data_IF_051952864898
#
_entry.id   IF_051952864898
#
_cell.length_a   1.000
_cell.length_b   1.000
_cell.length_c   1.000
_cell.angle_alpha   90.00
_cell.angle_beta   90.00
_cell.angle_gamma   90.00
#
_symmetry.space_group_name_H-M   'P 1'
#
loop_
_entity.id
_entity.type
_entity.pdbx_description
1 polymer ?
#
# COMPACT_ATOMS: atom_id res chain seq x y z
N UNK A 1 2.24 18.39 -36.88
CA UNK A 1 1.89 18.26 -35.25
C UNK A 1 3.50 18.74 -34.78
N UNK A 2 3.90 19.86 -33.99
CA UNK A 2 5.43 19.68 -33.42
C UNK A 2 5.31 18.25 -32.87
N UNK A 3 6.71 17.82 -33.01
CA UNK A 3 6.96 16.35 -32.35
C UNK A 3 8.84 17.50 -31.09
N UNK A 4 7.69 17.34 -30.03
CA UNK A 4 8.27 17.94 -28.77
C UNK A 4 9.43 16.75 -27.85
N UNK A 5 10.36 16.38 -28.17
CA UNK A 5 11.45 15.65 -27.59
C UNK A 5 11.93 16.26 -25.82
N UNK A 6 11.49 15.26 -25.12
CA UNK A 6 11.88 15.91 -23.30
C UNK A 6 12.98 14.95 -23.31
N UNK A 7 14.24 15.89 -23.07
CA UNK A 7 15.09 15.38 -22.56
C UNK A 7 15.07 14.70 -21.09
N UNK A 8 15.25 13.78 -21.23
CA UNK A 8 15.09 12.76 -19.50
C UNK A 8 16.18 12.76 -18.12
N UNK A 9 16.30 13.26 -17.60
CA UNK A 9 17.83 12.34 -17.01
C UNK A 9 18.18 11.30 -17.01
N UNK A 10 19.27 10.88 -16.84
CA UNK A 10 20.02 9.38 -17.57
C UNK A 10 19.49 8.64 -16.23
N UNK A 11 19.72 9.10 -15.00
CA UNK A 11 19.08 8.79 -13.96
C UNK A 11 18.17 7.84 -13.68
N UNK A 12 16.94 9.21 -14.12
CA UNK A 12 15.46 8.88 -13.92
C UNK A 12 15.10 7.66 -14.97
N UNK A 13 15.91 7.54 -16.10
CA UNK A 13 15.76 6.80 -17.44
C UNK A 13 16.08 5.23 -16.72
N UNK A 14 17.70 5.06 -16.02
CA UNK A 14 18.01 3.96 -15.45
C UNK A 14 17.25 3.09 -14.48
N UNK A 15 16.76 3.93 -13.34
CA UNK A 15 15.87 3.35 -12.70
C UNK A 15 14.41 2.90 -12.98
N UNK A 16 14.04 3.69 -13.59
CA UNK A 16 12.12 3.87 -13.82
C UNK A 16 11.83 3.04 -15.43
N UNK A 17 12.44 3.28 -15.88
CA UNK A 17 12.22 2.84 -17.73
C UNK A 17 13.66 1.59 -18.38
N UNK A 18 14.79 1.62 -17.78
CA UNK A 18 15.95 0.27 -17.96
C UNK A 18 15.74 -1.09 -17.37
N UNK A 19 15.13 -1.77 -18.29
CA UNK A 19 15.63 -3.13 -17.67
C UNK A 19 16.61 -3.62 -17.22
N UNK A 20 17.85 -3.07 -17.03
CA UNK A 20 19.07 -2.97 -16.17
C UNK A 20 19.28 -3.19 -14.86
N UNK A 21 17.57 -2.30 -14.68
CA UNK A 21 17.43 -2.17 -13.18
C UNK A 21 16.18 -3.07 -12.70
N UNK A 22 15.98 -4.24 -13.21
CA UNK A 22 15.20 -5.29 -13.46
C UNK A 22 15.72 -6.33 -11.59
N UNK A 23 16.78 -6.44 -11.62
CA UNK A 23 16.83 -6.88 -10.78
C UNK A 23 16.79 -6.64 -9.40
N UNK A 24 17.30 -4.97 -9.12
CA UNK A 24 16.76 -4.30 -8.20
C UNK A 24 15.62 -4.39 -7.79
N UNK A 25 14.88 -4.14 -8.57
CA UNK A 25 13.55 -3.59 -8.33
C UNK A 25 12.77 -5.39 -8.29
N UNK A 26 13.04 -6.18 -8.55
CA UNK A 26 13.05 -7.94 -8.33
C UNK A 26 13.07 -7.75 -6.79
N UNK A 27 14.44 -7.47 -6.26
CA UNK A 27 14.29 -7.70 -4.58
C UNK A 27 13.83 -6.83 -3.78
N UNK A 28 13.83 -5.12 -4.11
CA UNK A 28 13.03 -4.45 -3.38
C UNK A 28 11.19 -4.89 -3.64
N UNK A 29 10.76 -5.66 -4.81
CA UNK A 29 9.54 -6.04 -4.80
C UNK A 29 9.35 -7.36 -3.72
N UNK A 30 10.40 -8.19 -3.76
CA UNK A 30 10.18 -9.21 -2.79
C UNK A 30 10.03 -9.06 -1.44
N UNK A 31 11.31 -7.89 -0.49
CA UNK A 31 11.09 -7.05 0.59
C UNK A 31 9.68 -6.66 0.43
N UNK A 32 9.06 -5.85 0.07
CA UNK A 32 8.01 -5.04 0.28
C UNK A 32 6.58 -5.84 0.29
N UNK A 33 6.74 -6.98 -0.74
CA UNK A 33 5.66 -8.21 -1.05
C UNK A 33 5.49 -8.80 0.28
N UNK A 34 6.90 -9.16 1.10
CA UNK A 34 6.88 -10.15 2.18
C UNK A 34 6.55 -9.73 3.53
N UNK A 35 6.70 -8.70 3.35
CA UNK A 35 6.36 -7.65 4.80
C UNK A 35 4.86 -7.58 4.62
N UNK A 36 4.03 -7.44 3.41
CA UNK A 36 2.71 -6.74 3.43
C UNK A 36 2.43 -8.83 3.59
N UNK A 37 3.06 -9.62 3.21
CA UNK A 37 1.88 -10.51 3.01
C UNK A 37 2.30 -10.96 4.61
N UNK A 38 3.17 -10.84 5.37
CA UNK A 38 3.26 -11.40 6.70
C UNK A 38 2.51 -10.88 7.18
N UNK A 39 2.57 -9.46 7.60
CA UNK A 39 1.32 -8.60 8.14
C UNK A 39 -0.17 -8.79 7.98
N UNK A 40 -0.28 -9.27 6.72
CA UNK A 40 -1.67 -9.40 6.24
C UNK A 40 -1.88 -11.09 6.82
N UNK A 41 -0.68 -11.91 7.06
CA UNK A 41 -1.20 -13.31 7.23
C UNK A 41 -1.51 -13.43 8.50
N UNK A 42 -0.92 -12.73 9.50
CA UNK A 42 -0.92 -12.14 11.40
C UNK A 42 -2.06 -12.17 11.46
N UNK A 43 -2.75 -11.00 10.20
CA UNK A 43 -4.05 -10.56 10.82
C UNK A 43 -5.09 -11.55 10.41
N UNK A 44 -5.14 -12.23 8.85
CA UNK A 44 -6.30 -12.96 8.63
C UNK A 44 -6.39 -14.45 9.74
N UNK A 45 -5.36 -14.65 10.03
CA UNK A 45 -5.24 -15.88 10.91
C UNK A 45 -5.70 -15.28 12.36
N UNK A 46 -5.79 -14.34 12.92
CA UNK A 46 -6.21 -13.30 14.23
C UNK A 46 -7.81 -13.33 14.39
N UNK A 47 -8.52 -13.87 14.99
CA UNK A 47 -9.83 -13.87 15.10
C UNK A 47 -10.35 -12.89 15.54
N UNK A 48 -9.64 -11.54 15.97
CA UNK A 48 -9.80 -10.40 16.64
C UNK A 48 -9.73 -9.45 15.17
N UNK A 49 -8.99 -9.67 14.11
CA UNK A 49 -9.09 -8.90 13.00
C UNK A 49 -10.03 -9.65 11.75
N UNK A 50 -9.93 -10.95 11.60
CA UNK A 50 -10.91 -11.85 10.56
C UNK A 50 -11.64 -13.07 11.46
N UNK A 51 -12.54 -13.01 10.88
CA UNK A 51 -13.73 -14.33 11.44
C UNK A 51 -14.61 -13.64 12.41
N UNK A 52 -14.98 -14.66 13.69
CA UNK A 52 -16.07 -14.39 14.33
C UNK A 52 -15.90 -13.00 15.67
N UNK A 53 -14.44 -13.00 15.81
CA UNK A 53 -13.80 -11.83 16.80
C UNK A 53 -13.81 -10.47 15.74
N UNK A 54 -13.79 -10.44 14.74
CA UNK A 54 -13.10 -9.31 13.87
C UNK A 54 -13.75 -7.85 14.44
N UNK A 55 -13.07 -6.97 14.13
CA UNK A 55 -13.11 -5.42 14.74
C UNK A 55 -12.60 -5.25 16.09
N UNK A 56 -12.33 -6.29 16.69
CA UNK A 56 -11.85 -5.80 18.55
C UNK A 56 -10.61 -5.11 18.09
N UNK A 57 -9.88 -5.83 17.12
CA UNK A 57 -8.11 -5.21 16.86
C UNK A 57 -8.71 -4.01 16.30
N UNK A 58 -9.43 -3.97 15.23
CA UNK A 58 -9.40 -2.50 14.86
C UNK A 58 -9.84 -1.75 15.81
N UNK A 59 -10.99 -1.70 16.30
CA UNK A 59 -11.31 -0.92 17.58
C UNK A 59 -10.07 -0.49 18.41
N UNK A 60 -9.54 -1.24 18.64
CA UNK A 60 -8.51 -0.78 19.60
C UNK A 60 -7.32 0.30 18.97
N UNK A 61 -6.62 -0.15 17.84
CA UNK A 61 -6.47 0.42 16.77
C UNK A 61 -6.62 2.10 16.48
N UNK A 62 -8.08 1.77 16.43
CA UNK A 62 -8.70 3.34 16.12
C UNK A 62 -9.02 3.70 17.88
N UNK A 63 -8.76 3.63 18.85
CA UNK A 63 -9.17 3.86 20.30
C UNK A 63 -7.49 4.52 20.52
N UNK A 64 -6.43 3.83 20.06
CA UNK A 64 -5.32 4.31 19.79
C UNK A 64 -4.33 5.29 19.12
N UNK A 65 -5.16 5.43 18.32
CA UNK A 65 -5.02 6.49 17.22
C UNK A 65 -5.85 7.83 18.10
N UNK A 66 -6.78 7.96 18.22
CA UNK A 66 -7.48 8.67 19.03
C UNK A 66 -7.24 9.47 19.94
N UNK A 67 -6.54 8.62 20.84
CA UNK A 67 -5.38 8.83 21.92
C UNK A 67 -4.04 9.63 21.68
N UNK A 68 -3.84 9.73 20.35
CA UNK A 68 -3.20 10.93 19.83
C UNK A 68 -2.91 11.71 19.37
N UNK A 69 -4.83 12.29 19.55
CA UNK A 69 -5.34 13.64 18.79
C UNK A 69 -4.85 14.88 20.31
N UNK A 70 -5.13 16.04 19.52
CA UNK A 70 -4.97 17.30 20.51
C UNK A 70 -5.93 17.02 21.69
N UNK A 71 -7.01 16.20 21.73
CA UNK A 71 -8.44 16.22 22.86
C UNK A 71 -7.43 15.83 23.93
N UNK A 72 -6.91 14.60 23.71
CA UNK A 72 -5.94 14.10 25.14
C UNK A 72 -4.64 14.64 25.69
N UNK A 73 -4.40 16.03 24.67
CA UNK A 73 -2.99 16.90 25.13
C UNK A 73 -3.59 17.33 26.74
N UNK A 74 -2.50 17.46 27.77
CA UNK A 74 -3.07 17.96 28.63
C UNK A 74 -2.74 19.40 28.69
N UNK A 75 -3.39 20.50 29.42
CA UNK A 75 -3.39 22.05 29.29
C UNK A 75 -1.87 22.41 29.87
N UNK A 76 -0.91 23.04 29.11
CA UNK A 76 -0.16 23.76 29.17
C UNK A 76 1.11 23.29 28.76
N UNK A 77 1.04 21.69 28.00
CA UNK A 77 2.30 21.46 27.29
C UNK A 77 2.42 21.70 25.64
N UNK A 78 3.24 21.63 25.55
CA UNK A 78 3.57 21.91 23.44
C UNK A 78 3.11 20.48 22.82
N UNK A 79 1.98 20.71 22.88
CA UNK A 79 0.94 19.67 21.92
C UNK A 79 1.23 19.52 20.70
N UNK A 80 2.02 18.14 20.52
CA UNK A 80 2.54 17.70 19.02
C UNK A 80 1.75 16.97 18.92
N UNK A 81 0.29 16.51 18.10
CA UNK A 81 -0.62 15.56 18.12
C UNK A 81 -0.12 15.07 16.58
N UNK A 82 0.22 13.85 16.95
CA UNK A 82 0.30 12.59 15.90
C UNK A 82 -0.69 12.81 14.74
N UNK A 83 -1.51 12.68 15.53
CA UNK A 83 -3.35 12.38 14.62
C UNK A 83 -3.64 13.35 14.31
N UNK A 84 -4.12 14.01 13.42
CA UNK A 84 -4.63 15.34 12.98
C UNK A 84 -6.36 15.17 12.95
N UNK A 85 -7.05 16.07 13.76
CA UNK A 85 -8.23 16.17 14.24
C UNK A 85 -9.41 15.99 13.03
N UNK A 86 -9.60 16.14 12.05
CA UNK A 86 -9.54 15.69 10.69
C UNK A 86 -10.17 14.26 9.73
N UNK A 87 -8.73 13.39 10.58
CA UNK A 87 -8.81 12.06 9.96
C UNK A 87 -9.15 11.35 11.51
N UNK A 88 -9.30 11.77 12.86
CA UNK A 88 -10.11 11.33 13.66
C UNK A 88 -11.70 11.60 13.52
N UNK A 89 -11.88 12.53 13.07
CA UNK A 89 -13.23 12.57 12.63
C UNK A 89 -13.63 11.46 11.74
N UNK A 90 -13.02 10.77 10.32
CA UNK A 90 -13.06 10.23 9.62
C UNK A 90 -13.20 8.83 10.16
N UNK A 91 -12.63 8.70 10.92
CA UNK A 91 -12.30 7.51 11.66
C UNK A 91 -13.06 7.41 12.69
N UNK A 92 -13.87 8.43 13.36
CA UNK A 92 -15.26 8.17 14.42
C UNK A 92 -16.43 8.17 13.63
N UNK A 93 -16.12 8.90 12.01
CA UNK A 93 -17.56 8.80 11.09
C UNK A 93 -17.71 7.82 10.34
N UNK A 94 -16.96 7.39 9.86
CA UNK A 94 -16.57 5.99 8.72
C UNK A 94 -16.07 4.55 9.13
N UNK A 95 -15.30 5.05 9.92
CA UNK A 95 -14.34 3.35 10.18
C UNK A 95 -14.94 2.47 11.89
N UNK A 96 -15.55 3.42 12.48
CA UNK A 96 -16.14 3.11 13.80
C UNK A 96 -17.47 2.22 13.68
N UNK A 97 -18.02 2.30 12.91
CA UNK A 97 -19.76 2.19 12.25
C UNK A 97 -19.43 0.82 11.54
N UNK A 98 -17.90 0.55 10.95
CA UNK A 98 -18.32 -0.59 10.32
C UNK A 98 -16.61 -1.18 10.60
N UNK A 99 -16.29 -1.45 11.79
CA UNK A 99 -15.57 -2.17 12.33
C UNK A 99 -15.05 -3.43 11.27
N UNK A 100 -15.67 -4.48 11.18
CA UNK A 100 -15.75 -6.07 10.99
C UNK A 100 -15.08 -5.77 9.84
N UNK A 101 -16.09 -4.81 8.63
CA UNK A 101 -15.67 -4.55 7.22
C UNK A 101 -14.61 -4.06 6.76
N UNK A 102 -14.26 -3.15 7.62
CA UNK A 102 -12.87 -2.37 7.56
C UNK A 102 -11.60 -3.70 7.92
N UNK A 103 -11.88 -3.77 8.79
CA UNK A 103 -10.99 -4.98 10.04
C UNK A 103 -10.04 -6.23 8.50
N UNK A 104 -11.77 -6.58 7.97
CA UNK A 104 -11.81 -8.03 7.16
C UNK A 104 -10.67 -7.39 5.37
N UNK A 105 -11.24 -6.17 5.05
CA UNK A 105 -10.70 -5.57 3.90
C UNK A 105 -9.08 -4.96 4.23
N UNK A 106 -8.88 -4.73 5.33
CA UNK A 106 -8.05 -4.12 5.75
C UNK A 106 -6.67 -5.81 5.50
N UNK A 107 -7.18 -6.28 6.46
CA UNK A 107 -6.53 -7.50 6.95
C UNK A 107 -6.22 -8.59 4.84
N UNK A 108 -7.15 -8.54 4.31
CA UNK A 108 -7.45 -9.59 2.60
C UNK A 108 -6.52 -8.40 2.40
N UNK A 109 -6.62 -7.09 2.14
CA UNK A 109 -5.66 -6.10 1.31
C UNK A 109 -4.13 -6.23 1.38
N UNK A 110 -4.12 -6.14 2.58
CA UNK A 110 -2.26 -6.56 3.05
C UNK A 110 -1.83 -8.03 2.70
N UNK A 111 -2.84 -8.86 2.69
CA UNK A 111 -2.26 -10.75 1.94
C UNK A 111 -2.38 -10.43 0.08
N UNK A 112 -3.58 -9.88 -0.16
CA UNK A 112 -3.22 -9.48 -1.74
C UNK A 112 -2.40 -8.53 -2.26
N UNK A 113 -2.07 -7.29 -1.66
CA UNK A 113 -1.10 -6.78 -1.90
C UNK A 113 0.49 -7.31 -1.50
N UNK A 114 0.82 -8.12 -0.71
CA UNK A 114 2.08 -9.00 -0.44
C UNK A 114 2.08 -10.19 -1.58
N UNK A 115 0.64 -10.78 -1.93
CA UNK A 115 0.56 -11.81 -2.99
C UNK A 115 1.12 -11.58 -4.47
N UNK A 116 -0.02 -10.37 -5.06
CA UNK A 116 0.81 -9.48 -6.16
C UNK A 116 1.94 -8.75 -6.33
N UNK A 117 2.53 -8.45 -5.13
CA UNK A 117 3.75 -7.83 -5.14
C UNK A 117 5.00 -9.36 -5.39
N UNK A 118 4.48 -9.91 -4.25
CA UNK A 118 5.72 -11.83 -5.00
C UNK A 118 5.14 -11.99 -6.09
N UNK A 119 4.26 -12.50 -6.72
CA UNK A 119 4.30 -12.84 -7.86
C UNK A 119 4.09 -12.11 -9.12
N UNK A 120 4.65 -10.76 -8.93
CA UNK A 120 4.53 -9.56 -9.56
C UNK A 120 3.28 -9.51 -10.79
N UNK A 121 2.32 -9.65 -9.97
CA UNK A 121 0.99 -9.75 -10.66
C UNK A 121 0.21 -8.56 -10.74
N UNK A 122 0.03 -7.23 -11.06
CA UNK A 122 -0.60 -6.06 -11.25
C UNK A 122 0.57 -5.28 -10.22
N UNK A 123 1.75 -5.08 -10.55
CA UNK A 123 2.59 -4.70 -9.71
C UNK A 123 2.35 -3.06 -9.18
N UNK A 124 1.93 -2.32 -10.31
CA UNK A 124 1.24 -0.75 -9.84
C UNK A 124 0.36 -0.83 -9.14
N UNK A 125 -0.70 -1.51 -9.28
CA UNK A 125 -1.67 -1.72 -8.42
C UNK A 125 -1.74 -2.24 -7.00
N UNK A 126 -1.05 -3.24 -7.40
CA UNK A 126 -0.30 -3.50 -5.87
C UNK A 126 0.20 -2.91 -4.85
N UNK A 127 1.00 -2.18 -5.52
CA UNK A 127 1.94 -1.01 -4.89
C UNK A 127 1.15 0.23 -4.54
N UNK A 128 -0.15 0.63 -5.40
CA UNK A 128 -0.68 1.78 -4.97
C UNK A 128 -1.41 1.20 -3.64
N UNK A 129 -1.96 -0.06 -3.13
CA UNK A 129 -2.91 -0.35 -2.62
C UNK A 129 -2.39 -0.35 -1.39
N UNK A 130 -0.62 -0.45 -0.92
CA UNK A 130 0.16 -1.18 -0.35
C UNK A 130 0.67 0.57 0.36
N UNK A 131 1.04 1.74 -0.86
CA UNK A 131 0.94 2.86 -0.68
C UNK A 131 -0.16 3.44 0.10
N UNK A 132 -1.47 3.02 -0.88
CA UNK A 132 -2.59 3.77 0.00
C UNK A 132 -2.89 3.32 1.87
N UNK A 133 -2.42 2.33 1.80
CA UNK A 133 -2.78 1.50 3.74
C UNK A 133 -1.54 2.13 4.01
N UNK A 134 -0.28 2.08 3.87
CA UNK A 134 0.64 2.95 4.69
C UNK A 134 0.38 4.08 5.02
N UNK A 135 0.20 5.22 3.96
CA UNK A 135 -0.64 6.60 3.89
C UNK A 135 -1.97 6.30 5.72
N UNK A 136 -2.95 5.59 5.49
CA UNK A 136 -3.61 5.68 6.29
C UNK A 136 -3.01 5.52 7.53
N UNK A 137 -2.22 4.23 7.32
CA UNK A 137 -1.32 4.24 9.00
C UNK A 137 -0.72 5.36 9.48
N UNK A 138 0.22 5.79 8.61
CA UNK A 138 0.81 6.98 9.46
C UNK A 138 -0.05 8.23 9.84
N UNK A 139 -1.71 8.33 9.15
CA UNK A 139 -2.20 9.11 9.22
C UNK A 139 -2.92 9.00 10.40
N UNK A 140 -3.25 8.00 10.93
CA UNK A 140 -3.21 7.04 12.46
C UNK A 140 -2.49 7.34 13.36
N UNK A 141 -1.41 7.94 12.94
CA UNK A 141 0.10 8.13 14.02
C UNK A 141 0.74 6.81 13.85
N UNK A 142 0.69 5.64 13.13
CA UNK A 142 1.46 4.30 13.21
C UNK A 142 2.91 4.80 12.16
N UNK A 143 4.02 5.03 12.80
CA UNK A 143 5.40 5.37 12.29
C UNK A 143 5.53 3.81 12.41
N UNK A 144 6.86 3.35 12.75
CA UNK A 144 7.30 2.12 12.71
C UNK A 144 8.00 1.85 11.44
N UNK A 145 7.74 0.81 10.67
CA UNK A 145 8.20 0.14 9.03
C UNK A 145 7.45 0.80 8.51
N UNK A 146 6.43 1.59 8.82
CA UNK A 146 5.49 1.93 7.45
C UNK A 146 5.97 3.31 6.46
N UNK A 147 6.60 4.33 7.03
CA UNK A 147 7.69 5.10 6.13
C UNK A 147 8.15 4.77 4.99
N UNK A 148 8.50 3.40 5.91
CA UNK A 148 9.80 2.82 4.92
C UNK A 148 8.75 1.91 3.63
N UNK A 149 7.90 1.31 3.83
CA UNK A 149 6.88 0.87 3.32
C UNK A 149 6.43 1.49 1.91
N UNK A 150 5.84 2.87 2.38
CA UNK A 150 5.31 3.95 1.49
C UNK A 150 6.27 4.22 0.77
N UNK A 151 7.59 4.48 1.24
CA UNK A 151 8.22 5.42 0.38
C UNK A 151 8.97 4.13 -1.22
N UNK A 152 9.00 3.19 -0.42
CA UNK A 152 9.16 1.94 -1.62
C UNK A 152 8.18 1.44 -2.41
N UNK A 153 6.95 1.42 -2.08
CA UNK A 153 6.15 1.22 -3.11
C UNK A 153 5.47 2.71 -3.88
N UNK A 154 5.74 3.87 -3.18
CA UNK A 154 5.93 4.95 -4.34
C UNK A 154 6.91 4.59 -5.25
N UNK A 155 7.43 4.47 -5.08
CA UNK A 155 9.23 4.33 -5.87
C UNK A 155 9.15 2.75 -7.08
N UNK A 156 8.13 1.72 -6.34
CA UNK A 156 7.72 0.38 -7.37
C UNK A 156 6.54 1.18 -8.22
N UNK A 157 5.64 2.06 -7.90
CA UNK A 157 4.62 2.27 -8.73
C UNK A 157 5.04 2.90 -9.57
N UNK A 158 6.40 4.01 -9.66
CA UNK A 158 7.24 4.46 -10.86
C UNK A 158 7.75 4.07 -11.27
N UNK A 159 8.63 2.67 -11.11
CA UNK A 159 8.94 2.39 -11.96
C UNK A 159 8.39 0.76 -12.21
N UNK A 160 6.78 0.92 -12.68
CA UNK A 160 6.18 -0.53 -12.36
C UNK A 160 6.52 -1.20 -13.68
N UNK A 161 6.85 -0.59 -15.08
CA UNK A 161 7.29 -1.20 -16.21
C UNK A 161 8.56 -1.92 -16.19
N UNK A 162 9.76 -1.77 -15.46
CA UNK A 162 11.06 -2.44 -14.91
C UNK A 162 10.72 -3.42 -13.71
N UNK A 163 9.88 -3.05 -13.05
CA UNK A 163 9.43 -4.00 -11.72
C UNK A 163 8.84 -5.00 -12.09
N UNK A 164 7.72 -5.35 -12.77
CA UNK A 164 7.26 -6.19 -13.62
C UNK A 164 7.86 -7.07 -14.25
N UNK A 165 8.91 -6.78 -15.19
CA UNK A 165 9.84 -7.26 -15.64
C UNK A 165 10.15 -9.03 -15.38
N UNK A 166 10.54 -8.85 -13.70
CA UNK A 166 10.84 -10.41 -13.72
C UNK A 166 9.76 -10.78 -12.73
N UNK A 167 8.46 -10.26 -13.46
CA UNK A 167 7.16 -11.02 -12.86
C UNK A 167 6.12 -11.30 -13.52
N UNK A 168 4.89 -12.04 -12.84
CA UNK A 168 4.24 -12.56 -13.94
C UNK A 168 3.31 -11.25 -14.75
N UNK A 169 3.40 -10.06 -14.61
CA UNK A 169 2.77 -9.12 -15.44
C UNK A 169 3.66 -9.15 -16.83
N UNK A 170 5.11 -10.03 -17.24
CA UNK A 170 5.31 -9.88 -18.87
C UNK A 170 4.58 -11.31 -19.42
N UNK A 171 3.96 -11.96 -18.57
CA UNK A 171 2.77 -13.06 -19.35
C UNK A 171 1.69 -12.75 -19.67
N UNK A 172 0.84 -12.02 -18.42
CA UNK A 172 -0.17 -11.53 -18.50
C UNK A 172 -0.69 -10.60 -19.28
N UNK A 173 0.26 -9.07 -19.35
CA UNK A 173 0.12 -8.07 -20.09
C UNK A 173 -0.58 -8.11 -21.63
N UNK A 174 0.81 -9.08 -22.36
CA UNK A 174 0.30 -9.47 -23.84
C UNK A 174 -0.72 -10.37 -24.13
N UNK A 175 -1.21 -11.18 -23.33
CA UNK A 175 -1.84 -12.23 -23.52
C UNK A 175 -3.82 -11.41 -22.91
N UNK A 176 -3.64 -10.40 -22.05
CA UNK A 176 -4.85 -9.46 -21.99
C UNK A 176 -5.06 -8.80 -23.09
N UNK A 177 -3.85 -8.10 -23.85
CA UNK A 177 -3.99 -7.51 -24.86
C UNK A 177 -4.39 -7.74 -26.13
N UNK A 178 -4.01 -9.00 -26.59
CA UNK A 178 -4.47 -9.77 -27.30
C UNK A 178 -6.32 -10.20 -27.46
N UNK A 179 -6.68 -10.42 -26.15
CA UNK A 179 -8.26 -10.97 -25.90
C UNK A 179 -8.97 -9.66 -26.36
N UNK A 180 -8.36 -8.58 -25.44
CA UNK A 180 -9.32 -7.45 -25.74
C UNK A 180 -9.18 -7.08 -26.99
N UNK A 181 -8.22 -6.90 -27.95
CA UNK A 181 -8.13 -6.51 -29.60
C UNK A 181 -8.53 -7.41 -30.35
N UNK A 182 -8.75 -8.10 -30.03
CA UNK A 182 -9.56 -8.96 -31.73
C UNK A 182 -10.91 -9.40 -30.85
N UNK A 183 -11.84 -8.56 -30.56
CA UNK A 183 -12.87 -8.54 -30.31
C UNK A 183 -13.91 -7.24 -31.04
N UNK A 184 -12.79 -6.24 -31.45
CA UNK A 184 -13.57 -4.86 -31.61
C UNK A 184 -13.23 -4.79 -33.76
N UNK A 185 -13.07 -6.09 -33.88
CA UNK A 185 -13.82 -6.07 -35.57
C UNK A 185 -14.41 -7.24 -35.77
#
# INVERSE_FOLDING_TARGET
>A
MPNYTLEQSRFSHFFLASAKSAPFWFLVRLYVGYEWLIAGWEKVTNPAWFGSGAGAAMNGFIQGALRKTAEFCQPGAACHPDVQMWYAAFLKGAVLPHLVSWSNAIAVGEVLVGLGLLAGLFVGTAAFFGFFMNLNFLLAGTVSVNPTLMVLALALMSARRVAGHWGLDRYVRPYLKRKFYSQRF
#
